data_IF_901004998383
#
_entry.id   IF_901004998383
#
_cell.length_a   1.000
_cell.length_b   1.000
_cell.length_c   1.000
_cell.angle_alpha   90.00
_cell.angle_beta   90.00
_cell.angle_gamma   90.00
#
_symmetry.space_group_name_H-M   'P 1'
#
loop_
_entity.id
_entity.type
_entity.pdbx_description
1 polymer ?
#
# COMPACT_ATOMS: atom_id res chain seq x y z
N UNK A 1 -4.60 -33.96 20.46
CA UNK A 1 -5.11 -33.90 18.64
C UNK A 1 -6.24 -33.47 18.51
N UNK A 2 -7.37 -32.79 19.20
CA UNK A 2 -8.46 -31.79 19.10
C UNK A 2 -7.89 -30.67 18.49
N UNK A 3 -7.25 -29.82 19.77
CA UNK A 3 -7.02 -28.62 19.58
C UNK A 3 -6.20 -28.62 17.90
N UNK A 4 -4.85 -29.42 17.80
CA UNK A 4 -4.68 -28.84 16.72
C UNK A 4 -5.35 -29.12 15.51
N UNK A 5 -6.38 -30.05 15.47
CA UNK A 5 -7.45 -30.09 14.40
C UNK A 5 -7.85 -28.41 14.08
N UNK A 6 -8.23 -28.04 14.83
CA UNK A 6 -8.91 -26.27 15.00
C UNK A 6 -7.97 -25.55 14.79
N UNK A 7 -6.80 -25.71 15.04
CA UNK A 7 -5.66 -24.42 14.68
C UNK A 7 -5.51 -24.29 12.85
N UNK A 8 -5.77 -25.97 12.47
CA UNK A 8 -5.14 -26.09 10.80
C UNK A 8 -6.99 -25.59 10.16
N UNK A 9 -7.83 -25.41 10.76
CA UNK A 9 -9.13 -24.50 9.97
C UNK A 9 -8.88 -23.64 9.86
N UNK A 10 -8.74 -23.00 11.14
CA UNK A 10 -8.32 -21.57 11.45
C UNK A 10 -7.39 -21.21 10.56
N UNK A 11 -6.04 -21.58 10.42
CA UNK A 11 -5.08 -21.04 9.49
C UNK A 11 -5.42 -20.92 7.88
N UNK A 12 -6.33 -22.32 7.77
CA UNK A 12 -6.75 -22.09 6.08
C UNK A 12 -7.72 -21.23 5.57
N UNK A 13 -8.44 -20.82 6.79
CA UNK A 13 -9.62 -20.29 6.59
C UNK A 13 -8.84 -18.48 6.49
N UNK A 14 -7.91 -18.71 7.19
CA UNK A 14 -7.34 -16.59 7.05
C UNK A 14 -6.74 -16.80 6.07
N UNK A 15 -6.14 -17.61 5.53
CA UNK A 15 -4.91 -17.59 4.37
C UNK A 15 -5.67 -17.50 2.92
N UNK A 16 -7.10 -17.74 3.01
CA UNK A 16 -8.43 -17.89 1.83
C UNK A 16 -8.59 -16.21 2.42
N UNK A 17 -9.12 -15.56 3.58
CA UNK A 17 -9.38 -14.46 3.75
C UNK A 17 -8.61 -13.25 3.59
N UNK A 18 -7.08 -13.82 3.94
CA UNK A 18 -5.92 -12.72 3.49
C UNK A 18 -5.50 -13.03 1.82
N UNK A 19 -5.58 -13.75 1.03
CA UNK A 19 -5.45 -13.58 -0.39
C UNK A 19 -6.51 -12.31 -1.13
N UNK A 20 -7.73 -13.01 -0.80
CA UNK A 20 -9.13 -12.30 -1.16
C UNK A 20 -9.23 -11.15 -1.03
N UNK A 21 -8.95 -10.42 0.39
CA UNK A 21 -8.81 -9.12 0.77
C UNK A 21 -7.93 -8.88 0.08
N UNK A 22 -6.59 -9.25 -0.12
CA UNK A 22 -5.07 -8.44 -0.51
C UNK A 22 -5.31 -8.47 -2.28
N UNK A 23 -6.41 -9.30 -3.01
CA UNK A 23 -6.93 -8.55 -4.41
C UNK A 23 -7.74 -7.43 -4.13
N UNK A 24 -8.93 -7.11 -3.53
CA UNK A 24 -9.48 -6.27 -3.56
C UNK A 24 -9.03 -5.10 -3.43
N UNK A 25 -7.88 -5.17 -2.20
CA UNK A 25 -7.03 -4.03 -1.75
C UNK A 25 -6.58 -3.64 -3.33
N UNK A 26 -5.82 -4.52 -4.02
CA UNK A 26 -4.78 -4.22 -4.93
C UNK A 26 -5.47 -3.50 -5.63
N UNK A 27 -6.95 -4.13 -6.51
CA UNK A 27 -7.54 -3.73 -7.75
C UNK A 27 -8.10 -1.98 -7.10
N UNK A 28 -8.60 -1.97 -6.13
CA UNK A 28 -9.20 -1.19 -5.76
C UNK A 28 -8.43 -0.21 -4.92
N UNK A 29 -7.56 -0.12 -4.52
CA UNK A 29 -6.41 1.07 -4.58
C UNK A 29 -5.60 1.18 -5.78
N UNK A 30 -5.32 0.43 -6.59
CA UNK A 30 -4.72 1.09 -8.11
C UNK A 30 -5.66 2.31 -8.31
N UNK A 31 -7.52 1.63 -8.62
CA UNK A 31 -8.21 2.59 -8.98
C UNK A 31 -8.09 3.81 -8.61
N UNK A 32 -8.02 4.14 -7.21
CA UNK A 32 -8.72 5.22 -6.50
C UNK A 32 -7.26 5.97 -6.59
N UNK A 33 -5.91 5.34 -6.72
CA UNK A 33 -4.81 6.24 -6.99
C UNK A 33 -4.91 6.68 -7.73
N UNK A 34 -5.55 6.02 -9.06
CA UNK A 34 -5.59 6.62 -10.62
C UNK A 34 -6.42 7.60 -10.77
N UNK A 35 -7.23 7.59 -10.06
CA UNK A 35 -8.68 8.42 -9.78
C UNK A 35 -7.73 9.47 -9.48
N UNK A 36 -7.57 9.72 -8.32
CA UNK A 36 -6.47 11.22 -7.80
C UNK A 36 -5.78 11.74 -8.72
N UNK A 37 -4.60 10.60 -9.41
CA UNK A 37 -3.75 11.50 -10.44
C UNK A 37 -4.57 12.21 -11.27
N UNK A 38 -5.00 11.58 -11.88
CA UNK A 38 -6.36 12.10 -12.88
C UNK A 38 -7.11 13.31 -12.42
N UNK A 39 -7.45 13.25 -11.04
CA UNK A 39 -8.04 14.50 -10.96
C UNK A 39 -7.15 15.44 -10.51
N UNK A 40 -6.00 15.41 -10.04
CA UNK A 40 -4.90 16.61 -10.00
C UNK A 40 -4.51 16.93 -10.99
N UNK A 41 -3.87 16.04 -11.83
CA UNK A 41 -3.74 16.21 -13.73
C UNK A 41 -4.68 16.71 -14.05
N UNK A 42 -5.65 16.91 -14.26
CA UNK A 42 -7.33 17.33 -15.04
C UNK A 42 -8.02 18.70 -14.42
N UNK A 43 -7.62 19.03 -13.15
CA UNK A 43 -8.09 20.22 -12.60
C UNK A 43 -7.01 21.51 -13.02
N UNK A 44 -7.72 22.34 -13.99
CA UNK A 44 -6.60 23.74 -14.29
C UNK A 44 -6.12 24.82 -12.93
N UNK A 45 -6.94 24.95 -11.76
CA UNK A 45 -7.27 25.51 -10.60
C UNK A 45 -6.16 24.46 -9.73
N UNK A 46 -6.14 23.02 -9.48
CA UNK A 46 -5.03 22.68 -9.13
C UNK A 46 -3.48 22.56 -9.52
N UNK A 47 -3.24 23.02 -10.52
CA UNK A 47 -1.95 23.08 -11.15
C UNK A 47 -1.10 24.26 -10.81
N UNK A 48 -1.65 25.31 -10.03
CA UNK A 48 -0.90 26.78 -9.66
C UNK A 48 -0.52 26.25 -8.05
N UNK A 49 -1.11 25.18 -7.07
CA UNK A 49 -1.30 24.92 -6.06
C UNK A 49 0.11 23.88 -5.78
N UNK A 50 1.54 24.01 -4.82
CA UNK A 50 2.38 22.91 -4.59
C UNK A 50 1.89 22.23 -4.18
N UNK A 51 1.20 22.33 -3.47
CA UNK A 51 0.10 20.98 -2.60
C UNK A 51 -0.39 19.74 -3.56
N UNK A 52 -1.05 19.88 -4.68
CA UNK A 52 -1.43 19.20 -5.38
C UNK A 52 -0.77 18.15 -6.09
N UNK A 53 0.96 19.14 -6.37
CA UNK A 53 1.73 18.51 -7.19
C UNK A 53 2.67 17.37 -5.77
N UNK A 54 2.87 17.76 -4.72
CA UNK A 54 3.36 16.79 -3.88
C UNK A 54 1.75 15.36 -3.35
N UNK A 55 0.91 15.78 -3.27
CA UNK A 55 -0.62 14.89 -3.26
C UNK A 55 -0.35 13.82 -4.86
N UNK A 56 -0.17 14.42 -5.96
CA UNK A 56 0.07 13.51 -6.76
C UNK A 56 1.49 12.81 -6.53
N UNK A 57 2.58 13.23 -6.49
CA UNK A 57 3.66 12.24 -6.18
C UNK A 57 3.64 11.26 -5.00
N UNK A 58 2.46 11.81 -4.27
CA UNK A 58 2.71 10.72 -2.82
C UNK A 58 1.53 9.51 -3.70
N UNK A 59 0.67 9.87 -4.16
CA UNK A 59 -0.51 9.07 -4.63
C UNK A 59 0.82 8.32 -5.78
N UNK A 60 1.60 8.28 -6.42
CA UNK A 60 2.07 7.57 -7.39
C UNK A 60 2.99 6.57 -6.16
N UNK A 61 4.22 6.98 -5.26
CA UNK A 61 4.65 6.21 -4.67
C UNK A 61 3.46 5.12 -4.02
N UNK A 62 2.43 5.31 -3.62
CA UNK A 62 1.64 4.64 -2.47
C UNK A 62 1.09 3.88 -3.59
N UNK A 63 0.91 3.85 -4.95
CA UNK A 63 0.23 3.07 -5.83
C UNK A 63 1.50 2.27 -6.01
N UNK A 64 3.18 2.48 -6.34
CA UNK A 64 3.74 1.59 -6.26
C UNK A 64 4.42 0.61 -4.89
N UNK A 65 4.06 1.67 -3.56
CA UNK A 65 3.85 0.69 -2.65
C UNK A 65 2.81 -0.54 -2.50
N UNK A 66 1.71 0.06 -2.60
CA UNK A 66 0.36 -0.65 -2.81
C UNK A 66 0.57 -2.11 -3.47
N UNK A 67 0.96 -2.30 -5.18
CA UNK A 67 1.54 -3.16 -5.93
C UNK A 67 2.63 -4.19 -4.93
N UNK A 68 3.82 -3.63 -4.27
CA UNK A 68 4.58 -4.66 -3.90
C UNK A 68 4.25 -5.39 -2.57
N UNK A 69 3.66 -4.15 -1.81
CA UNK A 69 3.36 -4.65 -0.16
C UNK A 69 2.21 -6.09 -0.61
N UNK A 70 1.13 -5.63 -1.46
CA UNK A 70 0.17 -6.63 -1.62
C UNK A 70 0.74 -8.28 -2.72
N UNK A 71 1.43 -7.68 -3.52
CA UNK A 71 2.56 -9.12 -4.51
C UNK A 71 2.94 -9.78 -3.63
N UNK A 72 3.88 -9.00 -2.33
CA UNK A 72 4.46 -9.73 -1.09
C UNK A 72 3.46 -10.65 -0.64
N UNK A 73 2.53 -10.09 -0.16
CA UNK A 73 0.77 -10.97 0.35
C UNK A 73 0.52 -12.35 0.03
N UNK A 74 0.37 -12.03 -1.39
CA UNK A 74 -0.16 -12.79 -2.11
C UNK A 74 1.04 -13.88 -2.47
N UNK A 75 2.40 -13.58 -2.72
CA UNK A 75 3.44 -14.43 -2.76
C UNK A 75 3.89 -15.24 -1.45
N UNK A 76 3.83 -14.62 -0.24
CA UNK A 76 3.74 -16.17 1.08
C UNK A 76 2.81 -16.68 1.37
N UNK A 77 1.43 -15.97 1.02
CA UNK A 77 0.06 -16.85 1.06
C UNK A 77 -0.15 -18.02 0.12
N UNK A 78 0.33 -17.24 -1.28
CA UNK A 78 -0.21 -18.24 -2.14
C UNK A 78 1.18 -19.27 -3.05
N UNK A 79 2.29 -18.86 -2.29
CA UNK A 79 3.56 -19.90 -2.87
C UNK A 79 4.13 -20.51 -1.90
N UNK A 80 3.58 -20.29 -0.37
CA UNK A 80 4.70 -20.66 0.45
C UNK A 80 6.25 -19.87 0.64
N UNK A 81 6.86 -18.99 -0.36
CA UNK A 81 7.59 -18.94 -0.42
C UNK A 81 8.08 -17.07 -0.11
N UNK A 82 9.04 -17.35 1.40
CA UNK A 82 9.58 -16.41 1.87
C UNK A 82 10.27 -14.95 1.17
N UNK A 83 10.03 -14.32 0.34
CA UNK A 83 10.28 -13.70 -0.65
C UNK A 83 11.25 -12.19 0.03
N UNK A 84 10.84 -12.34 1.31
CA UNK A 84 11.23 -11.27 2.22
C UNK A 84 12.50 -11.57 2.70
N UNK A 85 13.17 -12.96 2.70
CA UNK A 85 14.41 -12.98 2.60
C UNK A 85 15.24 -13.36 1.56
N UNK A 86 15.08 -12.67 0.45
CA UNK A 86 15.69 -12.86 -1.21
C UNK A 86 15.54 -11.37 -1.45
N UNK A 87 15.29 -10.67 -0.99
CA UNK A 87 15.58 -9.09 -1.06
C UNK A 87 15.36 -7.78 -0.53
N UNK A 88 16.89 -7.04 -0.58
CA UNK A 88 17.08 -5.74 0.05
C UNK A 88 16.26 -4.84 -0.01
N UNK A 89 15.33 -4.30 -1.48
CA UNK A 89 14.47 -3.93 -2.01
C UNK A 89 13.52 -4.26 -0.78
N UNK A 90 12.79 -4.67 -0.15
CA UNK A 90 11.52 -5.28 0.57
C UNK A 90 11.73 -4.51 2.26
N UNK A 91 12.71 -5.16 2.49
CA UNK A 91 13.33 -3.96 3.64
C UNK A 91 13.62 -3.01 4.02
N UNK A 92 13.64 -2.08 2.76
CA UNK A 92 14.25 -0.84 2.48
C UNK A 92 12.88 -0.25 1.80
N UNK A 93 11.68 -0.67 0.91
CA UNK A 93 10.70 -0.27 0.91
C UNK A 93 9.46 -0.23 2.53
N UNK A 94 9.85 -1.11 3.54
CA UNK A 94 9.38 -1.06 4.78
C UNK A 94 9.50 -0.04 5.48
N UNK A 95 10.71 0.37 5.41
CA UNK A 95 11.24 1.60 5.83
C UNK A 95 10.93 3.56 4.85
N UNK A 96 10.28 2.67 3.56
CA UNK A 96 9.97 4.06 3.49
C UNK A 96 8.72 4.44 3.81
N UNK A 97 7.34 3.66 3.77
CA UNK A 97 6.03 3.54 4.57
C UNK A 97 6.51 4.35 5.82
N UNK A 98 7.12 3.68 6.80
CA UNK A 98 7.12 4.95 8.08
C UNK A 98 7.58 6.18 7.64
N UNK A 99 8.53 6.04 6.90
CA UNK A 99 9.03 7.65 6.80
C UNK A 99 8.28 8.26 5.68
N UNK A 100 7.03 7.94 4.84
CA UNK A 100 6.23 8.80 4.27
C UNK A 100 4.84 9.00 4.79
N UNK A 101 4.63 8.28 5.86
CA UNK A 101 3.38 8.63 7.16
C UNK A 101 4.10 9.85 7.87
N UNK A 102 5.06 10.02 8.59
CA UNK A 102 5.85 11.20 8.97
C UNK A 102 5.77 12.33 8.17
N UNK A 103 6.71 12.04 6.96
CA UNK A 103 5.97 13.65 5.71
C UNK A 103 4.87 14.04 5.80
N UNK A 104 3.84 13.19 5.32
CA UNK A 104 2.58 13.54 5.17
C UNK A 104 2.07 14.13 6.49
N UNK A 105 2.17 14.04 7.71
CA UNK A 105 2.23 14.38 9.18
C UNK A 105 2.46 15.60 8.98
N UNK A 106 3.53 16.08 9.00
CA UNK A 106 4.59 17.38 8.97
C UNK A 106 4.15 18.08 7.75
N UNK A 107 3.85 17.51 6.10
CA UNK A 107 3.50 18.29 5.36
C UNK A 107 2.12 19.18 5.68
N UNK A 108 0.84 18.56 5.79
CA UNK A 108 -0.05 18.82 6.12
C UNK A 108 -0.18 20.15 7.33
N UNK A 109 0.58 19.55 8.09
CA UNK A 109 0.92 20.78 9.45
C UNK A 109 1.65 22.17 8.86
N UNK A 110 2.74 22.04 7.99
CA UNK A 110 3.03 23.16 7.38
C UNK A 110 2.10 24.21 6.63
N UNK A 111 0.88 23.47 5.89
CA UNK A 111 0.28 24.12 4.90
C UNK A 111 -1.24 24.73 5.53
N UNK A 112 -1.19 24.51 6.95
CA UNK A 112 -2.09 25.71 7.96
C UNK A 112 -1.74 26.28 8.03
N UNK A 113 -0.55 26.23 8.19
CA UNK A 113 0.39 27.75 9.20
C UNK A 113 1.08 28.57 7.82
N UNK A 114 0.54 28.48 7.03
CA UNK A 114 1.02 29.45 5.80
C UNK A 114 -0.26 29.40 4.55
#
# INVERSE_FOLDING_TARGET
MSIQLTVQEILDASEHFTIYVSFIILFGGIFGHIIDILVFTSSKPFRKNPSAFYLTAESIVNCIHLLISYSSRIAINGFNNDLTQTSILWCKLRNLIATSCTLLSLCNVMQIYC
#
